data_IF_004364012923
#
_entry.id   IF_004364012923
#
_cell.length_a   1.000
_cell.length_b   1.000
_cell.length_c   1.000
_cell.angle_alpha   90.00
_cell.angle_beta   90.00
_cell.angle_gamma   90.00
#
_symmetry.space_group_name_H-M   'P 1'
#
loop_
_entity.id
_entity.type
_entity.pdbx_description
1 polymer ?
#
# COMPACT_ATOMS: atom_id res chain seq x y z
N UNK A 1 -8.67 6.27 -13.33
CA UNK A 1 -8.23 4.43 -13.04
C UNK A 1 -7.88 4.31 -11.98
N UNK A 2 -7.98 2.80 -11.10
CA UNK A 2 -7.62 2.51 -9.87
C UNK A 2 -6.19 2.10 -10.68
N UNK A 3 -5.30 2.34 -9.65
CA UNK A 3 -3.64 1.70 -9.60
C UNK A 3 -3.50 1.09 -8.39
N UNK A 4 -2.15 0.80 -8.21
CA UNK A 4 -1.61 0.20 -7.06
C UNK A 4 -1.79 1.19 -6.09
N UNK A 5 -1.08 2.37 -6.25
CA UNK A 5 -0.98 3.92 -5.76
C UNK A 5 -2.43 4.23 -5.01
N UNK A 6 -3.51 4.19 -5.81
CA UNK A 6 -4.80 4.47 -5.05
C UNK A 6 -5.10 3.92 -4.09
N UNK A 7 -5.15 2.33 -4.82
CA UNK A 7 -5.51 0.79 -4.00
C UNK A 7 -4.66 1.24 -2.48
N UNK A 8 -3.54 1.18 -2.49
CA UNK A 8 -2.96 1.63 -0.79
C UNK A 8 -3.22 2.84 -0.27
N UNK A 9 -3.67 4.15 -0.71
CA UNK A 9 -4.30 5.46 -0.07
C UNK A 9 -5.79 4.93 0.06
N UNK A 10 -6.41 3.64 -0.20
CA UNK A 10 -7.91 3.01 0.41
C UNK A 10 -7.83 2.73 1.08
N UNK A 11 -7.07 1.87 1.39
CA UNK A 11 -6.68 0.71 2.48
C UNK A 11 -6.32 1.24 3.90
N UNK A 12 -5.22 2.29 3.16
CA UNK A 12 -4.84 3.42 4.47
C UNK A 12 -5.79 3.99 5.31
N UNK A 13 -6.67 4.76 4.26
CA UNK A 13 -7.63 5.45 4.98
C UNK A 13 -8.49 4.73 5.59
N UNK A 14 -9.05 3.41 5.16
CA UNK A 14 -10.09 2.67 5.41
C UNK A 14 -9.42 2.28 6.75
N UNK A 15 -8.66 1.95 6.72
CA UNK A 15 -7.95 1.28 8.13
C UNK A 15 -7.69 3.05 9.48
N UNK A 16 -8.07 4.02 8.91
CA UNK A 16 -7.78 5.13 9.86
C UNK A 16 -6.44 5.48 9.62
N UNK A 17 -5.59 5.18 9.17
CA UNK A 17 -4.21 5.55 9.54
C UNK A 17 -3.53 6.54 8.51
N UNK A 18 -2.68 7.45 8.87
CA UNK A 18 -1.53 8.37 8.56
C UNK A 18 -0.42 7.69 7.64
N UNK A 19 -0.28 8.49 6.80
CA UNK A 19 0.88 7.92 5.87
C UNK A 19 1.87 7.25 7.22
N UNK A 20 2.46 8.09 8.14
CA UNK A 20 3.65 8.06 9.25
C UNK A 20 3.43 6.74 10.07
N UNK A 21 1.61 6.61 10.44
CA UNK A 21 1.64 5.30 10.91
C UNK A 21 1.80 3.99 10.28
N UNK A 22 1.32 4.56 9.08
CA UNK A 22 1.67 3.20 8.41
C UNK A 22 2.97 2.68 7.90
N UNK A 23 3.92 3.90 7.75
CA UNK A 23 5.00 3.80 7.67
C UNK A 23 6.11 2.64 8.97
N UNK A 24 5.59 3.57 10.09
CA UNK A 24 5.85 3.14 11.07
C UNK A 24 5.66 1.48 11.66
N UNK A 25 4.60 1.17 10.99
CA UNK A 25 3.89 -0.35 11.59
C UNK A 25 4.87 -1.36 10.26
N UNK A 26 5.15 -0.78 9.15
CA UNK A 26 5.71 -1.63 8.18
C UNK A 26 7.11 -1.65 8.12
N UNK A 27 8.02 -0.70 9.29
CA UNK A 27 9.22 -0.54 9.81
C UNK A 27 9.87 0.16 8.51
N UNK A 28 9.27 1.02 7.71
CA UNK A 28 9.93 1.89 6.44
C UNK A 28 9.55 3.07 6.80
N UNK A 29 10.13 3.92 5.67
CA UNK A 29 10.14 5.42 6.10
C UNK A 29 8.52 6.12 5.37
N UNK A 30 8.27 7.16 6.00
CA UNK A 30 7.09 7.97 5.51
C UNK A 30 7.29 8.23 4.05
N UNK A 31 8.55 8.81 3.38
CA UNK A 31 8.95 9.15 2.19
C UNK A 31 8.41 7.94 1.53
N UNK A 32 8.87 6.51 2.07
CA UNK A 32 8.23 5.41 0.60
C UNK A 32 6.92 5.31 0.63
N UNK A 33 5.97 5.18 1.78
CA UNK A 33 4.54 5.56 2.02
C UNK A 33 4.41 6.67 0.68
N UNK A 34 4.97 7.41 0.89
CA UNK A 34 4.43 9.04 -0.19
C UNK A 34 4.73 8.59 -1.33
N UNK A 35 5.94 8.44 -1.99
CA UNK A 35 6.06 7.89 -3.13
C UNK A 35 5.48 6.60 -3.56
N UNK A 36 4.64 5.82 -2.89
CA UNK A 36 4.27 4.98 -3.73
C UNK A 36 2.79 5.13 -4.08
N UNK A 37 1.99 6.33 -2.92
CA UNK A 37 0.70 7.18 -3.11
C UNK A 37 0.40 8.28 -3.66
N UNK A 38 1.49 8.55 -4.44
CA UNK A 38 1.40 9.64 -5.40
C UNK A 38 1.91 9.19 -6.89
N UNK A 39 2.36 7.96 -6.88
CA UNK A 39 2.57 7.27 -8.19
C UNK A 39 4.15 7.20 -8.73
N UNK A 40 4.66 7.91 -7.86
CA UNK A 40 6.25 8.56 -8.19
C UNK A 40 6.96 7.08 -8.02
N UNK A 41 6.54 6.51 -7.32
CA UNK A 41 7.71 4.78 -7.35
C UNK A 41 6.63 4.21 -6.96
N UNK A 42 6.89 2.85 -7.48
CA UNK A 42 6.23 1.11 -7.50
C UNK A 42 6.75 0.60 -6.28
N UNK A 43 5.71 -0.11 -5.14
CA UNK A 43 6.67 -0.92 -4.08
C UNK A 43 7.27 -2.07 -5.22
N UNK A 44 8.22 -2.27 -4.30
CA UNK A 44 9.38 -3.80 -4.48
C UNK A 44 8.29 -4.79 -4.47
N UNK A 45 8.99 -5.68 -4.39
CA UNK A 45 8.17 -7.17 -4.43
C UNK A 45 8.13 -7.42 -2.81
N UNK A 46 8.94 -7.28 -2.03
CA UNK A 46 9.20 -6.74 -0.62
C UNK A 46 7.90 -6.06 0.19
N UNK A 47 7.92 -5.20 -0.11
CA UNK A 47 7.19 -3.97 0.22
C UNK A 47 5.46 -4.56 -0.37
N UNK A 48 5.13 -4.92 -1.26
CA UNK A 48 3.95 -5.46 -1.89
C UNK A 48 3.35 -6.72 -0.85
N UNK A 49 4.73 -7.25 -0.67
CA UNK A 49 3.73 -8.72 0.22
C UNK A 49 3.88 -7.90 1.40
N UNK A 50 4.50 -7.50 2.34
CA UNK A 50 4.23 -6.52 3.31
C UNK A 50 3.04 -6.04 3.68
N UNK A 51 2.30 -5.29 2.39
CA UNK A 51 1.31 -4.42 2.15
C UNK A 51 0.17 -5.27 2.54
N UNK A 52 0.10 -6.45 1.09
CA UNK A 52 -0.83 -7.56 1.41
C UNK A 52 -1.05 -7.82 2.83
N UNK A 53 0.00 -8.60 3.19
CA UNK A 53 0.03 -9.59 4.33
C UNK A 53 -0.92 -8.44 5.43
N UNK A 54 0.02 -7.26 5.55
CA UNK A 54 -0.34 -6.24 6.58
C UNK A 54 -2.02 -5.97 6.53
N UNK A 55 -2.34 -5.83 5.31
CA UNK A 55 -4.21 -4.92 5.26
C UNK A 55 -5.02 -6.45 5.25
N UNK A 56 -4.67 -7.91 5.09
CA UNK A 56 -5.44 -8.75 4.90
C UNK A 56 -5.65 -8.72 3.58
N UNK A 57 -5.17 -8.32 2.59
CA UNK A 57 -5.65 -8.54 1.00
C UNK A 57 -4.69 -9.13 -0.10
N UNK A 58 -4.98 -10.16 -1.16
CA UNK A 58 -4.60 -10.92 -1.76
C UNK A 58 -3.77 -10.04 -2.44
N UNK A 59 -2.61 -10.66 -3.03
CA UNK A 59 -1.68 -9.95 -3.95
C UNK A 59 -2.28 -9.41 -5.18
N UNK A 60 -3.14 -10.20 -5.80
CA UNK A 60 -3.62 -9.81 -6.63
C UNK A 60 -4.54 -8.61 -6.84
N UNK A 61 -5.61 -8.69 -5.50
CA UNK A 61 -6.29 -7.53 -5.52
C UNK A 61 -4.75 -6.20 -5.33
N UNK A 62 -4.36 -6.34 -4.74
CA UNK A 62 -3.13 -5.20 -4.28
C UNK A 62 -2.68 -4.86 -5.63
N UNK A 63 -2.25 -5.50 -6.45
CA UNK A 63 -1.43 -5.21 -7.82
C UNK A 63 -2.83 -4.87 -9.09
N UNK A 64 -3.65 -5.90 -8.97
CA UNK A 64 -4.68 -6.32 -10.51
C UNK A 64 -6.08 -5.47 -10.04
N UNK A 65 -5.98 -4.89 -8.42
CA UNK A 65 -7.71 -5.03 -7.99
C UNK A 65 -8.55 -6.12 -8.22
N UNK A 66 -7.98 -7.30 -8.58
CA UNK A 66 -8.99 -8.92 -8.58
C UNK A 66 -9.19 -9.12 -7.38
N UNK A 67 -10.68 -9.37 -7.19
CA UNK A 67 -11.08 -10.00 -6.05
C UNK A 67 -11.15 -11.80 -5.93
N UNK A 68 -10.57 -11.94 -7.44
CA UNK A 68 -10.87 -13.59 -7.71
C UNK A 68 -10.39 -14.56 -6.74
#
# INVERSE_FOLDING_TARGET
METISTRIVSLRKDAGLSQQQLADDLNLSRRAVSLWETGRRTPDIQSVLLLADYFQVSLDYLVKGSHA
#
